data_IF_848919081588
#
_entry.id   IF_848919081588
#
_cell.length_a   1.000
_cell.length_b   1.000
_cell.length_c   1.000
_cell.angle_alpha   90.00
_cell.angle_beta   90.00
_cell.angle_gamma   90.00
#
_symmetry.space_group_name_H-M   'P 1'
#
loop_
_entity.id
_entity.type
_entity.pdbx_description
1 polymer ?
#
# COMPACT_ATOMS: atom_id res chain seq x y z
N UNK A 1 -20.20 -19.06 -9.35
CA UNK A 1 -19.19 -19.08 -9.81
C UNK A 1 -19.75 -18.94 -11.72
N UNK A 2 -19.54 -18.28 -12.36
CA UNK A 2 -19.37 -18.51 -13.66
C UNK A 2 -19.51 -19.67 -14.63
N UNK A 3 -20.41 -19.63 -15.38
CA UNK A 3 -20.27 -21.51 -16.12
C UNK A 3 -20.43 -20.47 -17.76
N UNK A 4 -19.62 -20.94 -18.26
CA UNK A 4 -19.80 -20.61 -20.24
C UNK A 4 -20.18 -21.92 -21.12
N UNK A 5 -20.87 -21.56 -21.84
CA UNK A 5 -21.34 -22.80 -22.90
C UNK A 5 -20.65 -22.53 -24.45
N UNK A 6 -19.41 -23.80 -24.67
CA UNK A 6 -18.53 -23.24 -26.01
C UNK A 6 -19.40 -24.22 -26.99
N UNK A 7 -19.49 -23.86 -27.88
CA UNK A 7 -20.21 -24.21 -29.27
C UNK A 7 -19.11 -24.73 -30.15
N UNK A 8 -18.55 -26.07 -30.49
CA UNK A 8 -17.91 -26.32 -31.46
C UNK A 8 -18.49 -27.18 -32.96
N UNK A 9 -17.55 -27.08 -33.78
CA UNK A 9 -17.88 -27.97 -35.14
C UNK A 9 -19.30 -27.49 -35.84
N UNK A 10 -19.18 -25.93 -36.02
CA UNK A 10 -20.64 -25.42 -36.37
C UNK A 10 -20.63 -25.42 -38.07
N UNK A 11 -19.51 -26.36 -38.81
CA UNK A 11 -19.59 -25.84 -40.29
C UNK A 11 -19.28 -27.17 -41.39
N UNK A 12 -19.44 -28.60 -40.63
CA UNK A 12 -19.51 -29.74 -41.77
C UNK A 12 -20.38 -31.07 -41.09
N UNK A 13 -21.08 -30.87 -39.87
CA UNK A 13 -21.44 -32.14 -39.48
C UNK A 13 -23.18 -31.51 -38.99
N UNK A 14 -24.17 -32.46 -39.00
CA UNK A 14 -25.63 -32.03 -38.19
C UNK A 14 -25.40 -32.35 -36.54
N UNK A 15 -24.21 -32.84 -36.23
CA UNK A 15 -23.86 -32.68 -34.48
C UNK A 15 -23.11 -31.37 -34.27
N UNK A 16 -23.54 -31.04 -33.36
CA UNK A 16 -23.60 -29.65 -32.58
C UNK A 16 -22.59 -29.77 -31.00
N UNK A 17 -21.52 -30.01 -30.77
CA UNK A 17 -21.10 -30.30 -29.40
C UNK A 17 -21.14 -28.70 -28.68
N UNK A 18 -21.74 -29.45 -27.74
CA UNK A 18 -21.96 -28.03 -26.67
C UNK A 18 -20.84 -28.92 -25.25
N UNK A 19 -20.34 -27.83 -25.00
CA UNK A 19 -18.98 -27.79 -23.70
C UNK A 19 -18.97 -26.67 -22.60
N UNK A 20 -19.38 -27.34 -20.99
CA UNK A 20 -19.34 -26.34 -20.45
C UNK A 20 -17.99 -26.12 -19.79
N UNK A 21 -17.49 -24.74 -19.66
CA UNK A 21 -16.41 -24.33 -19.75
C UNK A 21 -16.81 -23.37 -18.07
N UNK A 22 -15.04 -23.55 -17.76
CA UNK A 22 -14.86 -22.91 -16.52
C UNK A 22 -13.78 -22.08 -16.44
N UNK A 23 -13.26 -20.49 -16.00
CA UNK A 23 -12.55 -20.33 -15.65
C UNK A 23 -11.73 -20.77 -14.46
N UNK A 24 -10.53 -20.91 -14.34
CA UNK A 24 -9.68 -20.94 -13.28
C UNK A 24 -10.31 -20.19 -12.27
N UNK A 25 -10.62 -20.20 -11.31
CA UNK A 25 -11.25 -19.79 -9.87
C UNK A 25 -10.92 -20.31 -8.70
N UNK A 26 -10.57 -19.20 -7.57
CA UNK A 26 -9.99 -19.67 -6.46
C UNK A 26 -10.85 -19.46 -5.15
N UNK A 27 -11.31 -20.77 -4.59
CA UNK A 27 -12.33 -21.44 -3.70
C UNK A 27 -11.71 -20.82 -2.58
N UNK A 28 -10.43 -21.32 -1.93
CA UNK A 28 -9.82 -21.59 -0.59
C UNK A 28 -8.49 -20.81 -0.92
N UNK A 29 -8.15 -19.86 -0.21
CA UNK A 29 -6.78 -19.87 0.96
C UNK A 29 -6.52 -19.83 2.06
N UNK A 30 -5.59 -20.44 2.69
CA UNK A 30 -5.37 -20.23 4.34
C UNK A 30 -4.04 -20.30 4.20
N UNK A 31 -3.52 -19.59 5.53
CA UNK A 31 -1.90 -19.99 5.91
C UNK A 31 -1.93 -20.29 7.74
N UNK A 32 -1.43 -21.14 8.15
CA UNK A 32 -1.30 -21.18 9.71
C UNK A 32 0.04 -21.39 9.85
N UNK A 33 0.35 -20.68 10.89
CA UNK A 33 1.50 -21.20 12.01
C UNK A 33 1.42 -21.47 13.13
N UNK A 34 2.23 -22.55 13.17
CA UNK A 34 2.47 -23.60 14.27
C UNK A 34 4.04 -24.01 14.12
N UNK A 35 4.51 -24.79 13.92
CA UNK A 35 5.79 -25.47 14.00
C UNK A 35 6.45 -24.93 12.96
N UNK A 36 5.77 -25.02 11.99
CA UNK A 36 6.12 -24.39 10.75
C UNK A 36 5.11 -23.95 9.69
N UNK A 37 5.32 -22.95 8.84
CA UNK A 37 4.45 -22.68 8.50
C UNK A 37 3.54 -22.83 7.37
N UNK A 38 2.18 -23.55 7.30
CA UNK A 38 0.97 -24.27 6.14
C UNK A 38 0.66 -23.44 5.30
N UNK A 39 0.67 -23.20 4.21
CA UNK A 39 -0.34 -22.74 3.21
C UNK A 39 -1.10 -23.31 2.67
N UNK A 40 -2.42 -23.46 2.68
CA UNK A 40 -3.34 -24.41 1.20
C UNK A 40 -4.54 -23.07 0.32
N UNK A 41 -4.35 -23.25 -0.75
CA UNK A 41 -5.00 -23.05 -1.98
C UNK A 41 -5.79 -24.11 -2.84
N UNK A 42 -7.36 -23.36 -2.82
CA UNK A 42 -8.49 -24.82 -3.79
C UNK A 42 -8.71 -23.61 -4.97
N UNK A 43 -8.78 -24.35 -6.08
CA UNK A 43 -9.20 -23.84 -7.47
C UNK A 43 -10.41 -24.91 -8.28
N UNK A 44 -11.29 -24.15 -8.92
CA UNK A 44 -11.82 -24.86 -9.43
C UNK A 44 -11.98 -24.30 -11.29
N UNK A 45 -12.30 -25.20 -11.75
CA UNK A 45 -12.41 -25.05 -13.13
C UNK A 45 -12.51 -25.87 -14.10
N UNK A 46 -13.25 -25.65 -15.21
CA UNK A 46 -13.28 -27.02 -16.28
C UNK A 46 -12.68 -26.24 -17.83
N UNK A 47 -11.54 -26.87 -18.52
CA UNK A 47 -11.28 -28.12 -17.64
C UNK A 47 -10.04 -27.81 -16.03
N UNK A 48 -9.98 -28.79 -15.41
CA UNK A 48 -9.27 -28.62 -13.97
C UNK A 48 -7.80 -27.69 -14.05
N UNK A 49 -8.14 -27.16 -13.10
CA UNK A 49 -6.56 -25.96 -13.53
C UNK A 49 -5.89 -26.82 -12.97
N UNK A 50 -4.30 -26.41 -13.22
CA UNK A 50 -3.15 -26.38 -12.85
C UNK A 50 -2.66 -25.83 -11.62
N UNK A 51 -2.20 -25.94 -10.58
CA UNK A 51 -1.99 -25.04 -9.20
C UNK A 51 -0.25 -25.21 -9.64
N UNK A 52 0.08 -23.98 -9.09
CA UNK A 52 1.90 -23.85 -8.68
C UNK A 52 2.16 -22.61 -7.68
N UNK A 53 2.71 -23.08 -6.66
CA UNK A 53 3.26 -22.03 -5.92
C UNK A 53 4.73 -21.44 -5.95
N UNK A 54 4.74 -19.92 -6.35
CA UNK A 54 5.96 -18.92 -6.55
C UNK A 54 6.32 -18.17 -4.80
N UNK A 55 7.32 -18.50 -4.84
CA UNK A 55 8.26 -18.22 -3.93
C UNK A 55 9.35 -16.90 -4.38
N UNK A 56 8.57 -15.44 -3.77
CA UNK A 56 9.05 -14.07 -4.54
C UNK A 56 9.34 -13.83 -6.16
N UNK A 57 8.23 -14.53 -6.49
CA UNK A 57 8.12 -15.00 -7.87
C UNK A 57 8.66 -16.05 -8.65
N UNK A 58 9.74 -16.83 -7.98
CA UNK A 58 10.19 -18.07 -8.61
C UNK A 58 9.08 -19.08 -8.12
N UNK A 59 8.81 -19.70 -9.09
CA UNK A 59 8.05 -21.24 -8.81
C UNK A 59 9.21 -22.02 -8.24
N UNK A 60 8.09 -22.55 -7.16
CA UNK A 60 8.55 -23.91 -6.54
C UNK A 60 7.95 -25.10 -6.78
N UNK A 61 9.93 -25.78 -7.18
CA UNK A 61 9.21 -26.83 -7.59
C UNK A 61 9.00 -27.82 -6.39
N UNK A 62 8.62 -28.86 -6.61
CA UNK A 62 7.60 -30.29 -6.08
C UNK A 62 9.05 -30.49 -5.07
N UNK A 63 10.25 -30.37 -5.22
CA UNK A 63 11.44 -31.06 -4.36
C UNK A 63 12.14 -29.67 -4.32
N UNK A 64 12.03 -28.53 -4.43
CA UNK A 64 12.92 -27.06 -4.64
C UNK A 64 13.44 -26.99 -3.13
N UNK A 65 14.85 -26.42 -3.40
CA UNK A 65 16.03 -26.13 -2.18
C UNK A 65 15.84 -27.08 -0.69
N UNK A 66 16.49 -27.66 -0.79
CA UNK A 66 17.03 -28.43 0.54
C UNK A 66 16.57 -28.76 1.84
N UNK A 67 15.57 -29.71 1.24
CA UNK A 67 14.21 -30.09 2.24
C UNK A 67 13.53 -28.82 3.39
N UNK A 68 13.29 -27.93 2.67
CA UNK A 68 12.84 -26.52 3.63
C UNK A 68 11.66 -26.30 2.69
N UNK A 69 11.32 -26.80 1.47
CA UNK A 69 9.78 -26.77 1.31
C UNK A 69 9.27 -27.73 0.54
N UNK A 70 8.34 -27.87 0.94
CA UNK A 70 7.79 -28.97 0.98
C UNK A 70 6.00 -28.99 0.03
N UNK A 71 5.67 -29.38 -0.96
CA UNK A 71 4.55 -28.86 -2.05
C UNK A 71 3.82 -30.33 -2.22
N UNK A 72 2.64 -30.11 -1.64
CA UNK A 72 1.66 -31.35 -1.94
C UNK A 72 0.59 -31.16 -2.89
N UNK A 73 0.15 -31.59 -3.91
CA UNK A 73 -0.80 -31.09 -4.94
C UNK A 73 -1.60 -32.41 -5.06
N UNK A 74 -2.94 -32.15 -4.94
CA UNK A 74 -4.18 -33.66 -4.83
C UNK A 74 -5.40 -32.31 -5.71
N UNK A 75 -5.47 -33.68 -7.44
CA UNK A 75 -6.35 -32.93 -8.23
C UNK A 75 -7.36 -34.07 -8.51
N UNK A 76 -8.20 -33.42 -8.40
CA UNK A 76 -9.73 -34.52 -8.30
C UNK A 76 -10.53 -33.34 -9.17
N UNK A 77 -11.02 -33.99 -10.55
CA UNK A 77 -11.66 -32.95 -11.49
C UNK A 77 -13.01 -32.62 -11.17
N UNK A 78 -13.89 -31.36 -11.20
CA UNK A 78 -12.58 -30.34 -11.56
C UNK A 78 -11.89 -29.51 -10.66
N UNK A 79 -11.94 -29.77 -9.31
CA UNK A 79 -10.89 -29.35 -8.32
C UNK A 79 -9.60 -29.49 -8.44
N UNK A 80 -8.64 -28.54 -8.41
CA UNK A 80 -7.50 -29.06 -7.47
C UNK A 80 -7.03 -27.72 -6.80
N UNK A 81 -6.20 -29.01 -5.73
CA UNK A 81 -5.75 -28.82 -4.16
C UNK A 81 -4.25 -28.70 -4.41
N UNK A 82 -3.83 -27.52 -3.50
CA UNK A 82 -2.35 -27.60 -3.16
C UNK A 82 -1.78 -27.13 -1.86
N UNK A 83 -1.00 -27.86 -1.09
CA UNK A 83 -0.74 -26.97 0.63
C UNK A 83 1.09 -26.83 -0.07
N UNK A 84 1.71 -25.89 0.33
CA UNK A 84 2.91 -26.03 1.09
C UNK A 84 3.39 -25.75 2.36
N UNK A 85 4.05 -26.64 3.07
CA UNK A 85 4.78 -26.15 4.07
C UNK A 85 6.27 -25.74 3.88
N UNK A 86 6.52 -24.81 4.75
CA UNK A 86 7.38 -24.20 5.11
C UNK A 86 8.62 -24.55 5.87
N UNK A 87 9.66 -25.40 6.62
CA UNK A 87 10.47 -25.65 7.39
C UNK A 87 11.22 -24.32 7.69
N UNK A 88 10.94 -23.92 8.84
CA UNK A 88 12.05 -22.67 8.97
C UNK A 88 10.95 -21.63 9.56
N UNK A 89 11.71 -20.49 10.09
CA UNK A 89 11.30 -18.87 10.32
C UNK A 89 11.57 -17.98 8.67
N UNK A 90 10.33 -18.09 8.15
CA UNK A 90 10.62 -16.88 7.25
C UNK A 90 11.34 -15.98 7.30
N UNK A 91 11.84 -15.32 6.24
CA UNK A 91 12.44 -14.63 5.92
C UNK A 91 11.58 -12.89 5.77
N UNK A 92 12.28 -12.10 6.66
CA UNK A 92 11.45 -10.60 6.34
C UNK A 92 10.97 -10.64 4.43
N UNK A 93 9.52 -10.35 4.93
CA UNK A 93 8.94 -9.81 3.58
C UNK A 93 8.86 -10.93 2.67
N UNK A 94 8.63 -11.87 3.07
CA UNK A 94 8.61 -12.84 1.64
C UNK A 94 7.12 -12.71 1.66
N UNK A 95 7.14 -12.91 -0.18
CA UNK A 95 5.61 -13.11 -0.64
C UNK A 95 5.77 -14.99 -0.92
N UNK A 96 4.71 -15.17 -0.85
CA UNK A 96 4.29 -16.19 -1.34
C UNK A 96 3.09 -16.12 -2.22
N UNK A 97 2.96 -16.85 -3.11
CA UNK A 97 2.05 -16.84 -4.36
C UNK A 97 1.34 -18.14 -4.76
N UNK A 98 -0.47 -18.26 -4.54
CA UNK A 98 -0.77 -19.91 -4.99
C UNK A 98 -1.59 -19.39 -6.41
N UNK A 99 -0.98 -19.66 -7.81
CA UNK A 99 -1.75 -19.38 -9.26
C UNK A 99 -2.21 -20.94 -9.65
N UNK A 100 -3.09 -20.94 -10.03
CA UNK A 100 -4.29 -21.52 -10.43
C UNK A 100 -4.66 -21.28 -11.99
N UNK A 101 -4.38 -22.13 -12.69
CA UNK A 101 -4.47 -21.79 -14.00
C UNK A 101 -5.21 -22.90 -15.40
N UNK A 102 -6.22 -22.61 -16.19
CA UNK A 102 -6.33 -23.17 -17.16
C UNK A 102 -6.89 -22.44 -18.18
N UNK A 103 -7.11 -23.14 -19.13
CA UNK A 103 -7.07 -22.20 -21.21
C UNK A 103 -8.08 -20.77 -20.89
N UNK A 104 -8.88 -21.07 -20.08
CA UNK A 104 -9.61 -19.84 -19.99
C UNK A 104 -9.16 -18.68 -18.98
N UNK A 105 -8.55 -19.02 -17.79
CA UNK A 105 -8.05 -17.81 -17.64
C UNK A 105 -6.89 -18.30 -16.27
N UNK A 106 -6.69 -17.86 -15.29
CA UNK A 106 -5.67 -17.38 -14.38
C UNK A 106 -6.25 -16.98 -13.43
N UNK A 107 -6.34 -17.51 -11.74
CA UNK A 107 -6.60 -16.38 -11.09
C UNK A 107 -5.36 -17.29 -9.64
N UNK A 108 -4.84 -15.79 -9.04
CA UNK A 108 -3.90 -15.84 -7.86
C UNK A 108 -4.13 -15.42 -6.48
N UNK A 109 -3.76 -16.29 -5.81
CA UNK A 109 -4.16 -15.72 -4.51
C UNK A 109 -2.12 -15.39 -3.97
N UNK A 110 -2.34 -14.15 -2.86
CA UNK A 110 -0.74 -14.12 -2.51
C UNK A 110 -1.21 -13.73 -1.08
N UNK A 111 -0.05 -14.09 -0.49
CA UNK A 111 0.02 -14.12 1.26
C UNK A 111 1.48 -13.09 1.42
N UNK A 112 1.02 -12.42 2.00
CA UNK A 112 2.80 -11.72 2.78
C UNK A 112 2.98 -12.37 4.01
N UNK A 113 4.77 -12.87 4.19
CA UNK A 113 4.98 -13.18 5.41
C UNK A 113 5.13 -11.72 5.82
N UNK A 114 5.05 -11.65 7.10
CA UNK A 114 5.83 -10.75 8.08
C UNK A 114 6.20 -11.24 9.73
N UNK A 115 7.89 -11.34 9.57
CA UNK A 115 8.05 -12.23 10.76
C UNK A 115 7.87 -11.13 11.78
N UNK A 116 7.64 -11.95 13.17
CA UNK A 116 7.15 -11.51 14.38
C UNK A 116 7.75 -10.56 14.62
N UNK A 117 7.27 -9.67 15.51
CA UNK A 117 7.74 -8.15 16.21
C UNK A 117 9.22 -8.34 17.10
N UNK A 118 9.13 -9.45 17.42
CA UNK A 118 10.63 -9.77 18.22
C UNK A 118 11.75 -9.75 17.50
N UNK A 119 11.52 -9.55 16.05
CA UNK A 119 12.56 -9.43 15.00
C UNK A 119 12.88 -7.51 15.05
N UNK A 120 12.19 -6.77 14.74
CA UNK A 120 11.85 -5.73 14.16
C UNK A 120 12.03 -4.90 15.81
N UNK A 121 13.52 -4.21 16.23
CA UNK A 121 13.70 -3.67 17.73
C UNK A 121 12.77 -2.56 17.95
N UNK A 122 12.21 -3.45 19.23
CA UNK A 122 11.46 -1.80 19.86
C UNK A 122 11.92 -0.24 19.69
N UNK A 123 12.96 -0.68 19.22
CA UNK A 123 13.86 1.05 19.38
C UNK A 123 13.40 1.12 18.49
N UNK A 124 13.61 0.70 17.10
CA UNK A 124 13.49 1.18 15.57
C UNK A 124 11.68 1.58 15.81
N UNK A 125 10.99 0.88 15.96
CA UNK A 125 9.33 1.30 15.81
C UNK A 125 9.22 2.72 17.21
N UNK A 126 9.91 2.28 18.08
CA UNK A 126 10.18 3.74 18.93
C UNK A 126 10.31 4.94 18.40
N UNK A 127 11.65 5.09 17.78
CA UNK A 127 12.25 5.74 17.07
C UNK A 127 11.14 6.69 15.93
N UNK A 128 10.45 5.66 14.84
CA UNK A 128 9.79 6.17 14.08
C UNK A 128 8.70 6.82 14.82
N UNK A 129 8.21 6.59 15.79
CA UNK A 129 7.43 7.38 16.62
C UNK A 129 7.58 8.58 17.18
N UNK A 130 8.87 8.37 17.68
CA UNK A 130 9.26 9.24 18.57
C UNK A 130 9.63 10.71 17.37
N UNK A 131 10.21 10.18 16.13
CA UNK A 131 10.36 10.85 14.93
C UNK A 131 9.25 11.92 14.38
N UNK A 132 8.18 10.89 14.35
CA UNK A 132 6.91 11.69 13.76
C UNK A 132 6.15 12.71 14.59
N UNK A 133 6.34 12.39 16.47
CA UNK A 133 5.78 13.16 17.17
C UNK A 133 6.68 14.10 17.38
N UNK A 134 8.20 14.30 17.31
CA UNK A 134 8.83 15.42 17.56
C UNK A 134 8.64 16.01 16.26
N UNK A 135 8.54 15.75 14.78
CA UNK A 135 8.08 16.38 13.76
C UNK A 135 6.79 17.53 13.65
N UNK A 136 6.10 16.58 14.59
CA UNK A 136 4.46 17.21 14.58
C UNK A 136 4.32 18.30 15.61
N UNK A 137 5.35 17.79 16.32
CA UNK A 137 5.36 18.88 17.24
C UNK A 137 6.27 20.33 16.80
N UNK A 138 7.39 20.52 15.99
CA UNK A 138 7.94 21.07 15.28
C UNK A 138 7.09 21.93 14.36
N UNK A 139 6.55 21.32 14.14
CA UNK A 139 5.83 21.75 12.71
C UNK A 139 4.64 22.46 13.21
N UNK A 140 4.16 21.80 14.70
CA UNK A 140 2.88 22.81 15.38
C UNK A 140 3.31 24.31 16.09
N UNK A 141 4.47 24.08 16.07
CA UNK A 141 5.30 25.36 16.67
C UNK A 141 5.45 26.33 15.82
N UNK A 142 6.00 25.89 14.79
CA UNK A 142 6.17 26.76 13.46
C UNK A 142 5.05 27.32 13.13
N UNK A 143 4.00 26.48 13.08
CA UNK A 143 2.92 26.79 12.36
C UNK A 143 2.03 28.23 13.30
N UNK A 144 2.32 28.36 14.42
CA UNK A 144 1.86 29.08 15.17
C UNK A 144 2.73 30.27 15.69
N UNK A 145 3.91 30.37 14.87
CA UNK A 145 4.94 31.86 14.75
C UNK A 145 4.04 32.69 13.49
N UNK A 146 3.28 33.65 14.17
CA UNK A 146 2.54 34.80 13.45
C UNK A 146 3.81 35.89 12.59
N UNK A 147 3.36 35.69 11.13
CA UNK A 147 3.91 36.13 10.10
C UNK A 147 4.88 37.75 10.29
N UNK A 148 5.33 38.08 11.43
CA UNK A 148 5.33 39.40 11.95
C UNK A 148 6.63 40.33 11.50
N UNK A 149 7.61 39.24 10.60
CA UNK A 149 8.90 39.87 10.00
C UNK A 149 8.54 39.90 8.30
N UNK A 150 7.86 40.32 7.69
CA UNK A 150 7.90 41.15 6.17
C UNK A 150 7.67 42.54 6.34
N UNK A 151 7.37 43.49 7.50
CA UNK A 151 6.45 44.36 7.47
C UNK A 151 8.00 45.79 7.98
N UNK A 152 9.41 45.45 8.18
CA UNK A 152 10.28 46.80 8.54
C UNK A 152 11.17 46.54 7.50
N UNK A 153 11.07 46.80 6.06
CA UNK A 153 11.76 47.14 5.16
C UNK A 153 11.57 48.75 4.56
N UNK A 154 11.42 49.45 4.78
CA UNK A 154 11.64 50.64 3.82
C UNK A 154 12.72 51.41 4.81
N UNK A 155 13.76 51.84 4.54
CA UNK A 155 14.28 53.10 4.86
C UNK A 155 15.58 53.20 4.03
N UNK A 156 15.10 54.41 3.04
CA UNK A 156 16.56 55.61 3.39
C UNK A 156 16.64 56.06 1.93
N UNK A 157 17.50 57.78 1.65
CA UNK A 157 16.63 58.95 2.48
C UNK A 157 16.90 60.27 0.98
N UNK A 158 16.98 61.26 1.56
CA UNK A 158 17.22 62.08 1.17
C UNK A 158 16.79 63.74 1.60
N UNK A 159 18.09 64.12 3.04
CA UNK A 159 19.17 65.40 2.61
C UNK A 159 18.50 66.05 1.48
N UNK A 160 18.50 67.66 1.74
CA UNK A 160 19.18 68.86 2.06
C UNK A 160 18.34 70.26 1.89
N UNK A 161 18.28 70.54 3.01
CA UNK A 161 18.82 72.04 3.41
C UNK A 161 18.11 73.23 4.37
N UNK A 162 18.83 73.79 5.40
CA UNK A 162 18.33 74.49 6.21
C UNK A 162 18.90 76.12 5.55
N UNK A 163 17.99 77.42 5.79
CA UNK A 163 17.60 77.77 7.38
C UNK A 163 16.90 79.14 6.68
N UNK A 164 15.85 79.82 7.71
CA UNK A 164 16.00 81.17 8.36
C UNK A 164 14.70 81.36 9.36
N UNK A 165 15.16 81.50 10.63
CA UNK A 165 14.42 82.80 11.42
C UNK A 165 14.06 83.97 11.07
N UNK A 166 13.87 84.37 12.20
CA UNK A 166 12.31 84.97 13.10
C UNK A 166 11.24 85.79 13.01
N UNK A 167 10.31 85.91 13.21
CA UNK A 167 9.60 86.98 13.88
C UNK A 167 8.54 87.08 14.71
N UNK A 168 8.09 86.40 16.27
CA UNK A 168 7.58 87.52 17.19
C UNK A 168 6.22 88.38 16.08
N UNK A 169 5.05 87.86 17.07
CA UNK A 169 4.20 88.92 17.50
C UNK A 169 3.01 88.67 18.43
N UNK A 170 2.95 88.48 19.76
CA UNK A 170 2.10 88.60 20.88
C UNK A 170 1.00 89.24 19.96
N UNK A 171 -0.54 89.03 20.42
CA UNK A 171 -1.44 90.28 21.18
C UNK A 171 -2.68 89.07 21.51
N UNK A 172 -3.03 89.27 22.73
CA UNK A 172 -4.51 88.91 23.22
C UNK A 172 -5.21 89.90 23.14
N UNK A 173 -6.90 89.02 23.55
CA UNK A 173 -7.32 89.09 24.82
C UNK A 173 -8.89 89.51 23.59
N UNK A 174 -10.26 88.59 25.15
CA UNK A 174 -11.13 87.95 24.33
C UNK A 174 -12.43 89.08 24.59
N UNK A 175 -13.74 88.68 24.02
CA UNK A 175 -15.20 89.44 24.46
C UNK A 175 -16.26 87.97 24.21
N UNK A 176 -16.70 87.88 25.28
CA UNK A 176 -17.74 88.50 26.01
C UNK A 176 -19.08 89.00 25.10
N UNK A 177 -20.63 88.29 25.46
CA UNK A 177 -21.00 87.86 26.06
C UNK A 177 -22.85 87.97 25.71
N UNK A 178 -23.81 87.25 25.92
CA UNK A 178 -24.95 87.34 26.19
C UNK A 178 -25.84 87.39 25.31
N UNK A 179 -26.67 86.59 24.57
CA UNK A 179 -27.80 86.81 23.88
C UNK A 179 -28.65 85.73 24.05
#
# INVERSE_FOLDING_TARGET
MSFELLLTNLAKSSMVTLQLVAPARLLYSSCSLEKTLQCSCSFYGIPTPSVQWLMKGVPVGVNSMGNILQVTSTIIAPWANSTINLLGEPEILMSLRCEGKNQYGIHTSSIFLIPDKNSVSSAFMKGLIQGVVMKVHKWWEKSQIPKAEEALILKKPELLEKPETPKESEAEIPRASLG
#
